data_IF_725986041978
#
_entry.id   IF_725986041978
#
_cell.length_a   1.000
_cell.length_b   1.000
_cell.length_c   1.000
_cell.angle_alpha   90.00
_cell.angle_beta   90.00
_cell.angle_gamma   90.00
#
_symmetry.space_group_name_H-M   'P 1'
#
loop_
_entity.id
_entity.type
_entity.pdbx_description
1 polymer ?
#
# COMPACT_ATOMS: atom_id res chain seq x y z
N UNK A 1 15.25 13.14 23.08
CA UNK A 1 15.76 12.28 21.65
C UNK A 1 14.39 12.64 20.72
N UNK A 2 13.73 11.99 21.42
CA UNK A 2 12.16 11.83 20.17
C UNK A 2 11.36 13.12 20.56
N UNK A 3 11.15 13.95 21.50
CA UNK A 3 10.77 15.22 21.55
C UNK A 3 11.54 16.11 20.67
N UNK A 4 12.99 16.17 20.57
CA UNK A 4 13.37 16.98 19.58
C UNK A 4 13.25 16.94 17.85
N UNK A 5 13.17 15.27 17.71
CA UNK A 5 13.01 14.41 16.43
C UNK A 5 11.14 15.19 16.16
N UNK A 6 10.25 15.44 16.91
CA UNK A 6 9.33 15.52 16.58
C UNK A 6 8.48 17.08 16.69
N UNK A 7 9.62 17.68 17.28
CA UNK A 7 9.26 19.32 17.33
C UNK A 7 10.21 20.31 17.22
N UNK A 8 11.16 19.76 16.57
CA UNK A 8 12.35 20.97 16.06
C UNK A 8 12.61 20.88 14.67
N UNK A 9 12.52 21.59 14.17
CA UNK A 9 13.15 22.03 12.53
C UNK A 9 14.56 21.19 12.60
N UNK A 10 14.35 20.10 11.48
CA UNK A 10 15.16 19.05 11.41
C UNK A 10 15.07 19.19 9.50
N UNK A 11 16.12 19.85 8.99
CA UNK A 11 16.68 19.53 7.34
C UNK A 11 17.33 17.94 7.52
N UNK A 12 16.84 17.57 6.21
CA UNK A 12 17.63 16.08 6.33
C UNK A 12 18.93 16.33 5.50
N UNK A 13 20.11 15.89 5.82
CA UNK A 13 21.85 16.47 4.66
C UNK A 13 21.12 15.36 3.36
N UNK A 14 21.58 16.39 2.59
CA UNK A 14 21.51 16.15 0.66
C UNK A 14 20.02 15.75 0.38
N UNK A 15 18.49 16.56 1.11
CA UNK A 15 17.13 16.63 0.86
C UNK A 15 17.17 16.61 -0.34
N UNK A 16 17.01 17.44 -1.58
CA UNK A 16 16.53 17.35 -3.06
C UNK A 16 17.53 16.42 -3.65
N UNK A 17 18.53 15.34 -3.17
CA UNK A 17 18.66 14.55 -3.89
C UNK A 17 18.58 13.22 -3.58
N UNK A 18 17.66 13.22 -2.02
CA UNK A 18 16.86 12.64 -1.08
C UNK A 18 15.85 11.82 -1.94
N UNK A 19 14.97 13.62 -2.29
CA UNK A 19 13.64 13.80 -3.33
C UNK A 19 13.81 13.04 -4.77
N UNK A 20 14.95 13.64 -5.32
CA UNK A 20 15.43 12.92 -6.76
C UNK A 20 15.39 11.49 -6.65
N UNK A 21 16.23 10.55 -5.68
CA UNK A 21 15.76 9.17 -5.42
C UNK A 21 15.17 8.75 -5.29
N UNK A 22 13.87 8.72 -4.53
CA UNK A 22 12.61 8.48 -4.31
C UNK A 22 11.95 8.74 -5.59
N UNK A 23 11.94 9.94 -5.81
CA UNK A 23 10.93 10.03 -7.40
C UNK A 23 11.48 8.52 -8.34
N UNK A 24 12.58 8.66 -8.58
CA UNK A 24 13.33 7.89 -9.82
C UNK A 24 12.92 6.65 -9.18
N UNK A 25 13.46 5.90 -7.78
CA UNK A 25 13.22 4.69 -7.51
C UNK A 25 11.61 4.54 -7.33
N UNK A 26 10.86 4.94 -7.34
CA UNK A 26 9.20 5.17 -7.38
C UNK A 26 8.90 5.13 -8.86
N UNK A 27 9.41 6.16 -9.95
CA UNK A 27 8.61 6.06 -11.45
C UNK A 27 9.35 4.15 -11.85
N UNK A 28 10.64 3.84 -11.02
CA UNK A 28 10.79 2.65 -12.10
C UNK A 28 10.52 1.62 -11.91
N UNK A 29 10.05 1.64 -10.40
CA UNK A 29 8.65 0.52 -9.36
C UNK A 29 7.44 0.21 -10.12
N UNK A 30 7.00 2.03 -10.45
CA UNK A 30 5.74 1.81 -10.77
C UNK A 30 5.80 1.25 -12.49
N UNK A 31 6.86 1.78 -13.01
CA UNK A 31 7.18 0.90 -14.39
C UNK A 31 6.81 -0.08 -14.39
N UNK A 32 7.66 -0.77 -13.78
CA UNK A 32 7.54 -2.49 -13.27
C UNK A 32 6.34 -3.05 -13.36
N UNK A 33 5.26 -2.52 -12.28
CA UNK A 33 4.09 -2.87 -11.67
C UNK A 33 3.01 -2.69 -12.97
N UNK A 34 3.48 -1.86 -13.87
CA UNK A 34 2.30 -1.42 -14.96
C UNK A 34 2.76 -2.52 -16.36
N UNK A 35 4.21 -2.66 -16.57
CA UNK A 35 4.22 -2.92 -17.76
C UNK A 35 5.26 -4.35 -17.68
N UNK A 36 5.43 -5.21 -16.34
CA UNK A 36 6.10 -6.32 -16.58
C UNK A 36 5.08 -7.09 -15.69
N UNK A 37 3.83 -7.36 -15.65
CA UNK A 37 3.05 -8.08 -15.34
C UNK A 37 2.73 -8.05 -14.09
N UNK A 38 2.62 -6.94 -13.67
CA UNK A 38 3.06 -6.68 -11.42
C UNK A 38 4.37 -7.27 -11.29
N UNK A 39 5.04 -7.77 -11.78
CA UNK A 39 6.48 -8.45 -11.25
C UNK A 39 7.45 -7.62 -11.21
N UNK A 40 7.66 -6.57 -10.47
CA UNK A 40 8.55 -5.95 -10.36
C UNK A 40 10.10 -6.27 -9.66
N UNK A 41 11.34 -6.57 -10.50
CA UNK A 41 12.65 -7.49 -10.40
C UNK A 41 13.10 -7.41 -9.13
N UNK A 42 13.06 -8.56 -8.10
CA UNK A 42 14.02 -8.64 -6.93
C UNK A 42 15.36 -7.65 -6.76
N UNK A 43 16.04 -7.97 -8.05
CA UNK A 43 17.44 -6.97 -7.98
C UNK A 43 17.00 -5.78 -7.96
N UNK A 44 16.05 -4.86 -8.69
CA UNK A 44 15.67 -3.90 -8.77
C UNK A 44 15.39 -3.38 -7.41
N UNK A 45 14.48 -4.33 -6.27
CA UNK A 45 14.38 -4.00 -4.82
C UNK A 45 15.63 -3.79 -3.98
N UNK A 46 16.19 -5.01 -4.32
CA UNK A 46 17.15 -4.78 -3.32
C UNK A 46 18.38 -3.93 -3.36
N UNK A 47 18.14 -3.60 -4.70
CA UNK A 47 19.36 -2.34 -5.12
C UNK A 47 18.95 -1.26 -4.57
N UNK A 48 17.75 -0.49 -5.15
CA UNK A 48 17.02 0.72 -4.06
C UNK A 48 17.08 0.78 -3.06
N UNK A 49 16.54 -0.43 -2.00
CA UNK A 49 16.78 -0.35 -0.53
C UNK A 49 18.42 -0.47 -0.53
N UNK A 50 19.47 -1.12 -1.07
CA UNK A 50 20.55 -0.87 -0.37
C UNK A 50 21.40 0.69 -0.93
N UNK A 51 20.76 1.22 -1.62
CA UNK A 51 21.36 2.52 -2.15
C UNK A 51 20.33 3.73 -1.15
N UNK A 52 19.20 3.37 -0.97
CA UNK A 52 18.33 4.37 -0.01
C UNK A 52 19.58 3.74 1.61
N UNK A 53 19.77 2.88 2.17
CA UNK A 53 20.36 2.54 3.30
C UNK A 53 21.78 3.23 2.95
N UNK A 54 22.59 2.86 2.28
CA UNK A 54 24.09 3.70 1.93
C UNK A 54 23.84 5.25 1.54
N UNK A 55 22.73 5.64 1.28
CA UNK A 55 23.10 6.97 1.20
C UNK A 55 22.83 7.47 2.81
N UNK A 56 21.92 6.90 3.63
CA UNK A 56 21.99 7.40 4.99
C UNK A 56 23.13 7.12 5.84
N UNK A 57 23.83 6.52 5.31
CA UNK A 57 25.62 5.98 5.48
C UNK A 57 26.32 6.78 5.45
N UNK A 58 26.83 7.29 4.44
CA UNK A 58 27.46 8.61 3.58
C UNK A 58 26.78 9.86 4.36
N UNK A 59 26.04 10.48 3.99
CA UNK A 59 25.44 11.53 4.34
C UNK A 59 24.69 11.12 5.49
N UNK A 60 25.85 10.91 6.86
CA UNK A 60 25.08 10.52 8.09
C UNK A 60 24.75 11.46 8.67
N UNK A 61 23.91 12.03 9.28
CA UNK A 61 23.02 12.51 10.66
C UNK A 61 22.27 11.55 11.57
N UNK A 62 23.15 11.43 12.66
CA UNK A 62 23.06 10.61 13.83
C UNK A 62 21.24 10.54 14.34
N UNK A 63 20.67 11.62 14.15
CA UNK A 63 18.90 11.22 14.53
C UNK A 63 18.43 11.11 13.63
N UNK A 64 18.50 12.05 12.15
CA UNK A 64 17.72 11.16 11.11
C UNK A 64 17.85 10.00 10.55
N UNK A 65 19.45 8.94 10.62
CA UNK A 65 19.67 8.12 10.48
C UNK A 65 18.80 6.75 11.61
N UNK A 66 18.77 6.88 12.48
CA UNK A 66 18.10 6.27 13.60
C UNK A 66 16.80 5.94 13.60
N UNK A 67 16.33 7.23 13.16
CA UNK A 67 14.79 7.79 13.49
C UNK A 67 14.22 7.02 11.82
N UNK A 68 15.07 6.89 10.47
CA UNK A 68 14.96 6.56 9.33
C UNK A 68 14.92 4.98 9.66
N UNK A 69 16.00 4.26 9.85
CA UNK A 69 16.33 2.77 9.98
C UNK A 69 15.10 2.09 11.11
N UNK A 70 14.44 2.58 12.17
CA UNK A 70 14.26 2.27 13.10
C UNK A 70 12.41 1.88 12.68
N UNK A 71 12.26 3.19 11.95
CA UNK A 71 10.45 3.62 11.33
C UNK A 71 11.01 2.46 9.79
N UNK A 72 11.69 2.40 9.29
CA UNK A 72 12.02 1.44 8.18
C UNK A 72 11.94 0.08 8.35
N UNK A 73 12.08 -0.96 9.43
CA UNK A 73 12.16 -1.81 10.22
C UNK A 73 10.83 -1.85 11.00
N UNK A 74 10.33 -1.24 11.59
CA UNK A 74 8.99 -1.47 12.04
C UNK A 74 8.01 -1.44 11.04
N UNK A 75 7.99 -0.69 9.63
CA UNK A 75 7.14 -1.12 8.27
C UNK A 75 7.22 -1.92 7.57
N UNK A 76 8.66 -2.51 7.32
CA UNK A 76 9.02 -3.69 7.29
C UNK A 76 8.08 -5.06 7.60
N UNK A 77 8.56 -4.86 8.69
CA UNK A 77 8.09 -6.08 10.02
C UNK A 77 6.92 -6.21 9.74
N UNK A 78 6.06 -5.21 10.04
CA UNK A 78 3.99 -5.07 9.67
C UNK A 78 3.41 -5.29 8.21
N UNK A 79 4.44 -4.78 7.11
CA UNK A 79 4.35 -5.01 5.61
C UNK A 79 4.12 -6.60 5.30
N UNK A 80 5.58 -7.07 5.66
CA UNK A 80 6.09 -8.26 5.68
C UNK A 80 4.56 -9.50 5.96
N UNK A 81 4.42 -9.32 7.36
CA UNK A 81 3.22 -9.50 7.90
C UNK A 81 2.24 -9.78 7.14
N UNK A 82 1.77 -8.88 6.87
CA UNK A 82 0.96 -8.41 5.59
C UNK A 82 1.04 -9.13 4.09
N UNK A 83 1.95 -9.23 4.06
CA UNK A 83 2.68 -10.20 2.51
C UNK A 83 2.55 -11.33 2.59
N UNK A 84 3.19 -12.32 4.19
CA UNK A 84 2.00 -13.12 4.24
C UNK A 84 1.06 -13.91 4.52
N UNK A 85 0.16 -12.72 4.83
CA UNK A 85 -1.45 -13.03 4.77
C UNK A 85 -1.93 -12.95 3.51
N UNK A 86 -1.33 -12.20 2.33
CA UNK A 86 -1.39 -11.99 0.84
C UNK A 86 -2.44 -10.37 1.31
N UNK A 87 -2.39 -10.25 1.52
CA UNK A 87 -2.64 -8.32 2.09
C UNK A 87 -2.17 -7.16 0.97
N UNK A 88 -0.92 -7.40 0.99
CA UNK A 88 -0.24 -6.25 0.24
C UNK A 88 1.03 -7.29 -0.69
N UNK A 89 1.48 -7.15 -1.80
CA UNK A 89 2.90 -7.28 -2.77
C UNK A 89 4.02 -7.21 -2.35
N UNK A 90 5.21 -8.40 -2.30
CA UNK A 90 6.12 -8.15 -2.05
C UNK A 90 6.95 -6.63 -2.40
N UNK A 91 6.91 -6.39 -3.42
CA UNK A 91 7.27 -5.30 -4.11
C UNK A 91 7.11 -3.96 -3.23
N UNK A 92 5.69 -3.69 -2.64
CA UNK A 92 5.37 -2.59 -1.61
C UNK A 92 6.21 -2.35 -0.95
N UNK A 93 6.72 -3.75 -0.43
CA UNK A 93 6.66 -3.85 1.65
C UNK A 93 8.48 -3.30 1.30
N UNK A 94 9.27 -3.56 -0.05
CA UNK A 94 10.57 -3.35 -0.56
C UNK A 94 10.46 -1.75 -0.71
N UNK A 95 9.69 -1.17 -1.28
CA UNK A 95 9.60 -0.13 -2.04
C UNK A 95 9.22 1.42 -0.89
N UNK A 96 8.40 0.86 0.39
CA UNK A 96 7.78 1.37 1.20
C UNK A 96 8.95 1.17 2.75
N UNK A 97 9.44 0.56 2.72
CA UNK A 97 10.98 0.39 2.96
C UNK A 97 12.12 1.49 2.62
N UNK A 98 12.74 1.49 1.50
CA UNK A 98 13.10 2.21 0.82
C UNK A 98 12.71 3.55 0.38
N UNK A 99 11.47 4.43 0.77
CA UNK A 99 10.80 5.55 0.69
C UNK A 99 11.30 5.71 2.48
N UNK A 100 10.92 4.92 3.23
CA UNK A 100 11.07 5.22 4.68
C UNK A 100 12.75 5.88 5.10
N UNK A 101 13.66 5.18 4.11
CA UNK A 101 14.66 5.41 4.43
C UNK A 101 15.35 6.65 3.99
N UNK A 102 15.05 7.23 2.07
CA UNK A 102 15.28 8.29 1.77
C UNK A 102 15.02 9.33 2.37
N UNK A 103 12.93 9.53 2.66
CA UNK A 103 12.06 10.38 3.19
C UNK A 103 11.83 9.89 4.56
N UNK A 104 12.21 10.12 5.73
CA UNK A 104 12.18 9.45 6.75
C UNK A 104 11.01 10.74 7.55
N UNK A 105 11.08 11.81 7.60
CA UNK A 105 10.43 13.25 7.40
C UNK A 105 10.04 13.83 6.54
N UNK A 106 9.01 15.16 6.81
CA UNK A 106 8.66 15.65 5.64
C UNK A 106 9.93 16.87 5.11
N UNK A 107 10.41 16.90 4.07
CA UNK A 107 10.38 18.17 3.57
C UNK A 107 10.66 19.10 4.30
N UNK A 108 11.93 19.74 4.45
CA UNK A 108 12.08 21.45 5.58
C UNK A 108 11.32 22.48 5.10
N UNK A 109 10.63 22.27 3.69
CA UNK A 109 10.13 23.35 2.36
C UNK A 109 8.58 23.46 3.44
N UNK A 110 7.87 22.65 3.35
CA UNK A 110 7.09 21.57 3.81
C UNK A 110 6.06 22.28 4.99
N UNK A 111 7.03 23.07 5.71
CA UNK A 111 6.65 23.52 6.87
C UNK A 111 5.30 22.94 7.80
N UNK A 112 5.19 21.58 8.16
CA UNK A 112 4.65 20.56 9.00
C UNK A 112 5.04 21.02 10.36
N UNK A 113 3.42 20.83 11.29
CA UNK A 113 3.03 21.80 12.64
C UNK A 113 4.02 20.58 13.51
N UNK A 114 4.29 19.17 13.40
CA UNK A 114 5.67 18.54 14.01
C UNK A 114 6.17 17.26 12.94
N UNK A 115 7.16 16.71 13.10
CA UNK A 115 8.23 15.84 12.10
C UNK A 115 7.09 14.85 12.18
N UNK A 116 6.02 14.50 11.53
CA UNK A 116 5.90 12.80 11.26
C UNK A 116 6.26 12.31 10.07
N UNK A 117 6.23 11.39 9.81
CA UNK A 117 6.85 10.42 8.87
C UNK A 117 6.24 10.62 7.25
N UNK A 118 6.88 11.01 6.75
CA UNK A 118 6.38 11.66 5.27
C UNK A 118 5.57 10.43 4.59
N UNK A 119 5.93 9.30 5.06
CA UNK A 119 5.12 7.97 4.20
C UNK A 119 3.57 7.98 4.91
N UNK A 120 2.96 8.50 5.52
CA UNK A 120 1.60 8.19 6.08
C UNK A 120 1.08 9.53 5.20
N UNK A 121 1.48 10.10 4.92
CA UNK A 121 1.20 11.48 3.90
C UNK A 121 1.17 10.77 2.67
N UNK A 122 2.13 10.08 2.48
CA UNK A 122 2.11 8.88 0.80
C UNK A 122 1.21 8.11 0.93
N UNK A 123 0.94 7.47 1.97
CA UNK A 123 -0.36 6.02 2.10
C UNK A 123 -1.52 6.78 1.91
N UNK A 124 -1.92 7.88 3.26
CA UNK A 124 -3.47 8.57 2.76
C UNK A 124 -3.20 9.30 1.38
N UNK A 125 -2.62 9.82 0.76
CA UNK A 125 -2.78 10.42 -0.81
C UNK A 125 -2.89 9.38 -1.77
N UNK A 126 -2.03 8.62 -1.34
CA UNK A 126 -2.17 7.14 -1.90
C UNK A 126 -3.12 6.43 -2.32
N UNK A 127 -3.57 5.98 -1.10
CA UNK A 127 -4.38 5.15 -0.77
C UNK A 127 -6.16 5.88 -1.09
N UNK A 128 -6.15 7.34 -1.41
CA UNK A 128 -7.08 7.86 -1.70
C UNK A 128 -7.51 8.14 -3.14
N UNK A 129 -6.53 8.23 -4.16
CA UNK A 129 -6.31 8.24 -4.93
C UNK A 129 -6.59 6.58 -5.74
N UNK A 130 -5.84 5.22 -5.00
CA UNK A 130 -6.07 4.20 -4.83
C UNK A 130 -7.70 4.00 -5.07
N UNK A 131 -8.45 3.53 -3.92
CA UNK A 131 -9.43 4.22 -3.19
C UNK A 131 -10.72 4.27 -4.64
N UNK A 132 -10.53 5.92 -4.91
CA UNK A 132 -11.18 6.28 -6.26
C UNK A 132 -10.99 5.43 -7.51
N UNK A 133 -9.59 5.48 -7.94
CA UNK A 133 -9.65 4.11 -9.06
C UNK A 133 -10.33 2.72 -8.81
N UNK A 134 -10.09 2.18 -7.63
CA UNK A 134 -10.47 0.68 -7.34
C UNK A 134 -12.18 0.94 -7.45
N UNK A 135 -12.80 2.20 -7.31
CA UNK A 135 -14.35 2.19 -7.19
C UNK A 135 -14.65 1.76 -8.74
N UNK A 136 -14.29 2.73 -9.52
CA UNK A 136 -14.50 2.33 -11.27
C UNK A 136 -14.19 0.96 -11.74
N UNK A 137 -12.50 0.55 -11.46
CA UNK A 137 -12.20 -0.78 -11.51
C UNK A 137 -13.28 -1.06 -11.52
N UNK A 138 -13.46 -1.82 -10.27
CA UNK A 138 -14.51 -3.13 -10.03
C UNK A 138 -15.75 -2.67 -10.27
N UNK A 139 -16.51 -1.64 -10.75
CA UNK A 139 -17.40 -1.55 -11.13
C UNK A 139 -17.73 -1.90 -12.74
N UNK A 140 -16.40 -1.15 -13.33
CA UNK A 140 -16.22 -1.53 -14.80
C UNK A 140 -16.39 -3.11 -15.20
N UNK A 141 -15.59 -3.97 -14.21
CA UNK A 141 -15.53 -5.76 -13.90
C UNK A 141 -17.13 -6.15 -13.29
N UNK A 142 -17.70 -5.68 -12.25
CA UNK A 142 -19.15 -5.81 -11.78
C UNK A 142 -20.12 -5.65 -12.80
N UNK A 143 -20.43 -4.32 -14.20
CA UNK A 143 -20.89 -4.46 -15.23
C UNK A 143 -20.97 -5.43 -16.21
N UNK A 144 -19.12 -6.32 -16.65
CA UNK A 144 -19.41 -7.03 -17.30
C UNK A 144 -19.17 -8.37 -17.19
N UNK A 145 -18.75 -8.59 -15.48
CA UNK A 145 -19.21 -10.36 -15.41
C UNK A 145 -20.54 -10.07 -13.87
N UNK A 146 -21.16 -11.01 -14.45
CA UNK A 146 -22.52 -11.66 -13.82
C UNK A 146 -22.33 -12.21 -12.74
N UNK A 147 -21.97 -11.43 -11.92
CA UNK A 147 -21.62 -11.74 -10.21
C UNK A 147 -23.07 -12.49 -9.60
N UNK A 148 -23.01 -13.33 -8.40
CA UNK A 148 -24.19 -14.19 -7.65
C UNK A 148 -24.05 -14.03 -6.67
N UNK A 149 -22.98 -12.83 -6.07
CA UNK A 149 -22.71 -12.49 -4.98
C UNK A 149 -23.62 -11.19 -4.85
N UNK A 150 -24.53 -11.09 -3.92
CA UNK A 150 -25.40 -9.90 -3.45
C UNK A 150 -25.12 -8.92 -2.69
N UNK A 151 -25.48 -7.66 -2.64
CA UNK A 151 -24.43 -6.22 -2.46
C UNK A 151 -25.13 -6.84 -0.18
N UNK A 152 -24.07 -7.00 0.65
CA UNK A 152 -24.36 -6.61 1.80
C UNK A 152 -24.88 -4.91 2.27
N UNK A 153 -26.41 -4.87 2.30
CA UNK A 153 -26.59 -3.77 2.71
C UNK A 153 -26.84 -3.47 4.53
N UNK A 154 -25.85 -4.25 5.21
CA UNK A 154 -25.78 -4.31 6.58
C UNK A 154 -24.90 -3.01 6.72
N UNK A 155 -23.82 -3.14 6.06
CA UNK A 155 -22.63 -2.24 6.02
C UNK A 155 -23.01 -0.55 5.42
N UNK A 156 -24.28 -0.10 5.12
CA UNK A 156 -24.81 1.16 4.62
C UNK A 156 -25.04 2.00 6.29
N UNK A 157 -25.04 0.89 7.28
CA UNK A 157 -25.19 1.54 8.81
C UNK A 157 -24.20 2.39 9.15
N UNK A 158 -22.54 2.13 8.72
CA UNK A 158 -21.90 2.66 8.76
C UNK A 158 -21.79 4.58 8.44
N UNK A 159 -22.68 4.63 7.00
CA UNK A 159 -23.33 6.17 6.95
C UNK A 159 -23.68 6.93 8.50
N UNK A 160 -23.84 6.42 9.44
CA UNK A 160 -24.09 6.89 10.79
C UNK A 160 -22.65 7.28 11.44
N UNK A 161 -21.59 6.38 11.15
CA UNK A 161 -20.26 6.91 11.79
C UNK A 161 -20.08 7.75 11.05
N UNK A 162 -19.86 7.53 9.30
CA UNK A 162 -19.73 9.41 8.93
C UNK A 162 -20.40 10.29 9.19
N UNK A 163 -21.57 10.41 9.34
CA UNK A 163 -22.63 11.38 10.09
C UNK A 163 -21.48 11.68 10.85
N UNK A 164 -21.45 10.94 12.22
CA UNK A 164 -20.79 11.16 13.45
C UNK A 164 -19.45 11.72 13.30
N UNK A 165 -18.92 11.36 12.29
CA UNK A 165 -17.11 12.05 11.98
C UNK A 165 -17.38 13.40 11.52
N UNK A 166 -18.28 13.61 10.39
CA UNK A 166 -18.46 14.89 10.03
C UNK A 166 -18.90 15.67 10.94
N UNK A 167 -19.91 15.49 11.68
CA UNK A 167 -20.10 15.91 12.68
C UNK A 167 -19.09 16.62 13.78
N UNK A 168 -18.47 15.69 14.06
CA UNK A 168 -16.98 15.98 15.00
C UNK A 168 -16.47 17.03 14.26
N UNK A 169 -15.77 16.79 12.73
CA UNK A 169 -15.16 17.52 12.10
C UNK A 169 -15.21 18.85 12.06
N UNK A 170 -16.71 19.08 12.06
CA UNK A 170 -17.21 20.68 11.67
C UNK A 170 -17.00 21.45 12.92
N UNK A 171 -17.30 20.80 14.33
CA UNK A 171 -17.35 21.64 15.53
C UNK A 171 -15.82 21.15 15.95
N UNK A 172 -14.70 20.55 15.75
CA UNK A 172 -13.41 20.86 15.85
C UNK A 172 -12.13 21.16 15.15
N UNK A 173 -11.86 22.41 15.79
CA UNK A 173 -10.98 23.29 14.49
C UNK A 173 -9.92 22.35 14.26
N UNK A 174 -9.29 21.15 14.65
CA UNK A 174 -8.13 20.63 14.46
C UNK A 174 -7.64 20.10 13.10
N UNK A 175 -8.35 20.13 11.91
CA UNK A 175 -8.14 19.51 10.93
C UNK A 175 -8.19 19.96 9.63
N UNK A 176 -7.66 20.39 8.43
CA UNK A 176 -7.90 21.34 7.45
C UNK A 176 -9.39 20.65 6.45
N UNK A 177 -9.79 22.01 5.21
CA UNK A 177 -10.75 21.01 4.57
C UNK A 177 -9.94 19.93 3.68
N UNK A 178 -9.21 19.86 3.09
CA UNK A 178 -8.47 18.79 2.70
C UNK A 178 -8.05 17.56 3.39
N UNK A 179 -8.23 17.88 4.48
CA UNK A 179 -8.25 16.44 5.56
C UNK A 179 -8.85 16.08 5.64
N UNK A 180 -10.67 16.56 5.63
CA UNK A 180 -11.76 16.21 5.61
C UNK A 180 -12.89 15.55 4.60
N UNK A 181 -11.93 16.20 3.31
CA UNK A 181 -11.94 15.44 1.81
C UNK A 181 -11.35 14.25 1.75
N UNK A 182 -10.43 14.32 1.77
CA UNK A 182 -9.52 13.00 1.73
C UNK A 182 -10.02 11.81 2.57
N UNK A 183 -10.27 12.24 4.09
CA UNK A 183 -10.59 11.30 5.07
C UNK A 183 -12.05 10.74 4.89
N UNK A 184 -12.88 11.46 3.74
CA UNK A 184 -13.93 11.04 3.74
C UNK A 184 -14.67 10.31 2.36
N UNK A 185 -13.37 10.16 1.03
CA UNK A 185 -12.81 9.72 0.26
C UNK A 185 -12.76 8.59 0.63
N UNK A 186 -11.95 8.25 1.48
CA UNK A 186 -11.46 6.90 1.99
C UNK A 186 -12.45 6.11 2.79
N UNK A 187 -13.53 6.70 3.93
CA UNK A 187 -14.57 6.21 4.22
C UNK A 187 -15.60 5.87 3.54
N UNK A 188 -16.06 6.56 2.88
CA UNK A 188 -17.19 6.33 1.76
C UNK A 188 -16.65 5.18 0.50
N UNK A 189 -15.74 5.40 0.25
CA UNK A 189 -15.04 4.17 -0.36
C UNK A 189 -14.87 3.21 0.35
N UNK A 190 -14.86 3.12 1.52
CA UNK A 190 -14.58 1.55 2.65
C UNK A 190 -16.20 1.04 2.55
N UNK A 191 -16.48 2.23 2.77
CA UNK A 191 -18.13 1.46 2.96
C UNK A 191 -19.01 0.57 1.38
N UNK A 192 -18.35 1.58 0.57
CA UNK A 192 -18.61 0.97 -0.98
C UNK A 192 -18.01 -0.70 -0.87
N UNK A 193 -16.64 -0.64 -0.93
CA UNK A 193 -16.19 -1.86 -0.65
C UNK A 193 -16.67 -2.86 0.37
N UNK A 194 -17.60 -2.37 1.85
CA UNK A 194 -17.44 -3.24 2.63
C UNK A 194 -19.14 -3.79 1.89
N UNK A 195 -20.06 -3.05 1.54
CA UNK A 195 -21.22 -3.33 0.94
C UNK A 195 -20.75 -4.47 -0.60
N UNK A 196 -20.19 -4.16 -1.18
CA UNK A 196 -19.85 -4.91 -1.96
C UNK A 196 -18.88 -5.92 -2.76
N UNK A 197 -18.31 -6.39 -1.27
CA UNK A 197 -17.23 -7.03 -0.78
C UNK A 197 -17.36 -8.35 -1.27
N UNK A 198 -18.16 -9.15 -1.17
CA UNK A 198 -18.31 -10.62 -2.25
C UNK A 198 -18.77 -10.72 -3.13
N UNK A 199 -19.49 -9.59 -3.93
CA UNK A 199 -18.84 -9.49 -5.21
C UNK A 199 -17.69 -8.79 -5.94
N UNK A 200 -16.67 -8.12 -5.40
CA UNK A 200 -15.35 -8.00 -5.70
C UNK A 200 -14.41 -9.46 -5.71
N UNK A 201 -14.74 -9.56 -4.43
CA UNK A 201 -13.89 -10.79 -4.08
C UNK A 201 -14.04 -11.82 -5.05
N UNK A 202 -15.42 -12.20 -5.39
CA UNK A 202 -15.35 -13.28 -6.52
C UNK A 202 -15.54 -12.79 -8.07
N UNK A 203 -15.45 -11.07 -8.37
CA UNK A 203 -14.50 -11.13 -9.34
C UNK A 203 -13.23 -10.76 -9.66
N UNK A 204 -12.71 -10.81 -8.77
CA UNK A 204 -11.44 -10.39 -8.18
C UNK A 204 -10.31 -12.22 -8.60
N UNK A 205 -11.30 -13.07 -8.24
CA UNK A 205 -10.87 -14.43 -8.69
C UNK A 205 -10.82 -15.05 -10.31
N UNK A 206 -9.60 -15.77 -10.12
CA UNK A 206 -9.53 -16.73 -11.32
C UNK A 206 -9.35 -18.20 -11.01
N UNK A 207 -9.52 -18.96 -12.21
CA UNK A 207 -9.22 -20.28 -12.22
C UNK A 207 -7.90 -20.28 -13.05
N UNK A 208 -6.58 -20.21 -12.70
CA UNK A 208 -5.43 -20.64 -13.33
C UNK A 208 -5.04 -22.21 -13.69
N UNK A 209 -4.41 -22.44 -14.22
CA UNK A 209 -3.90 -23.72 -14.19
C UNK A 209 -2.19 -23.76 -13.84
N UNK A 210 -2.35 -24.54 -13.28
CA UNK A 210 -0.77 -24.75 -12.12
C UNK A 210 0.39 -25.00 -13.11
N UNK A 211 0.22 -24.85 -14.39
CA UNK A 211 1.75 -24.78 -15.20
C UNK A 211 2.21 -23.14 -14.97
N UNK A 212 0.81 -21.93 -15.23
CA UNK A 212 0.46 -20.83 -15.18
C UNK A 212 0.76 -19.83 -14.53
N UNK A 213 1.23 -20.62 -13.43
CA UNK A 213 1.17 -20.52 -11.56
C UNK A 213 2.60 -19.39 -11.59
N UNK A 214 2.09 -17.88 -11.22
CA UNK A 214 3.84 -17.61 -10.90
C UNK A 214 4.16 -17.48 -8.94
N UNK A 215 5.33 -16.97 -8.60
CA UNK A 215 5.64 -17.10 -7.54
C UNK A 215 5.18 -15.67 -6.98
N UNK A 216 4.51 -15.73 -6.00
CA UNK A 216 3.39 -14.37 -5.33
C UNK A 216 2.15 -14.38 -5.69
N UNK A 217 1.35 -15.58 -6.32
CA UNK A 217 -0.04 -15.72 -6.64
C UNK A 217 -0.20 -15.95 -5.27
N UNK A 218 -1.88 -15.24 -5.60
CA UNK A 218 -2.39 -15.43 -3.68
C UNK A 218 -3.44 -16.55 -3.76
N UNK A 219 -3.75 -17.61 -3.48
CA UNK A 219 -4.58 -18.73 -3.18
C UNK A 219 -5.55 -18.03 -2.49
N UNK A 220 -6.77 -18.68 -3.14
CA UNK A 220 -7.70 -18.56 -2.57
C UNK A 220 -8.45 -19.77 -1.81
N UNK A 221 -8.01 -19.67 -0.37
CA UNK A 221 -8.18 -20.80 0.40
C UNK A 221 -9.74 -21.31 0.39
N UNK A 222 -9.98 -20.37 0.48
CA UNK A 222 -11.98 -21.28 1.06
C UNK A 222 -12.16 -22.30 -0.41
N UNK A 223 -12.07 -21.90 -2.03
CA UNK A 223 -12.05 -22.90 -3.17
C UNK A 223 -11.07 -23.48 -2.71
N UNK A 224 -9.94 -24.28 -2.22
CA UNK A 224 -8.94 -25.32 -2.18
C UNK A 224 -9.76 -26.64 -1.83
N UNK A 225 -9.26 -27.65 -2.50
CA UNK A 225 -9.88 -29.03 -2.37
C UNK A 225 -9.40 -29.47 -0.36
N UNK A 226 -10.33 -30.71 -0.15
CA UNK A 226 -9.87 -30.85 0.98
C UNK A 226 -8.17 -31.64 0.87
N UNK A 227 -7.45 -32.03 0.02
CA UNK A 227 -6.18 -32.60 -0.37
C UNK A 227 -5.33 -31.46 -0.28
N UNK A 228 -5.35 -30.56 -1.27
CA UNK A 228 -4.91 -29.16 -0.98
C UNK A 228 -4.49 -28.76 -0.01
N UNK A 229 -5.43 -28.76 0.91
CA UNK A 229 -5.55 -27.68 2.40
C UNK A 229 -4.74 -28.93 3.43
N UNK A 230 -4.81 -30.46 2.91
CA UNK A 230 -3.74 -31.06 3.66
C UNK A 230 -1.55 -30.53 3.34
N UNK A 231 -1.68 -30.55 2.30
CA UNK A 231 -0.29 -29.84 1.99
C UNK A 231 0.37 -29.06 2.85
N UNK A 232 -0.31 -28.51 3.55
CA UNK A 232 0.06 -27.25 4.21
C UNK A 232 0.83 -25.81 3.52
N UNK A 233 0.35 -25.14 2.46
CA UNK A 233 0.77 -24.48 1.41
C UNK A 233 0.35 -22.66 1.78
N UNK A 234 0.76 -22.63 1.73
CA UNK A 234 0.98 -20.82 1.91
C UNK A 234 -0.66 -19.68 1.89
N UNK A 235 -0.69 -18.52 1.57
CA UNK A 235 -1.53 -17.74 1.29
C UNK A 235 -0.53 -17.25 -0.23
N UNK A 236 0.22 -17.12 -0.10
CA UNK A 236 1.14 -16.65 -1.12
C UNK A 236 2.04 -17.58 -1.38
N UNK A 237 1.74 -18.03 -2.85
CA UNK A 237 2.56 -19.01 -3.40
C UNK A 237 4.25 -18.98 -3.34
N UNK A 238 5.03 -19.77 -3.24
CA UNK A 238 6.47 -19.74 -3.29
C UNK A 238 6.61 -20.95 -4.81
N UNK A 239 8.16 -21.09 -4.49
CA UNK A 239 8.36 -22.32 -5.80
C UNK A 239 8.17 -23.17 -5.72
N UNK A 240 8.77 -23.79 -3.92
CA UNK A 240 7.90 -25.14 -3.49
C UNK A 240 6.79 -25.14 -3.19
N UNK A 241 5.76 -24.59 -3.29
CA UNK A 241 4.49 -24.28 -2.86
C UNK A 241 3.65 -24.77 -4.92
N UNK A 242 4.21 -24.19 -6.06
CA UNK A 242 3.90 -24.23 -7.40
C UNK A 242 4.69 -26.15 -7.04
N UNK A 243 5.69 -26.47 -7.06
CA UNK A 243 6.54 -27.38 -7.65
C UNK A 243 5.50 -28.63 -6.87
N UNK A 244 5.56 -28.46 -5.49
CA UNK A 244 4.48 -29.51 -4.80
C UNK A 244 2.67 -29.51 -5.40
N UNK A 245 2.42 -28.16 -5.95
CA UNK A 245 1.15 -28.15 -6.57
C UNK A 245 1.06 -29.13 -8.20
N UNK A 246 2.34 -29.17 -8.77
CA UNK A 246 2.50 -30.01 -9.96
C UNK A 246 2.38 -31.37 -9.40
N UNK A 247 3.36 -31.84 -8.76
CA UNK A 247 3.37 -33.20 -7.89
C UNK A 247 1.88 -33.67 -7.64
N UNK A 248 1.10 -32.88 -7.52
CA UNK A 248 -0.15 -33.68 -6.62
C UNK A 248 -0.71 -34.07 -7.95
N UNK A 249 -0.70 -33.59 -9.04
CA UNK A 249 -1.77 -34.21 -10.17
C UNK A 249 -2.66 -32.82 -10.21
N UNK A 250 -2.91 -31.53 -9.58
CA UNK A 250 -3.72 -30.64 -9.76
C UNK A 250 -3.68 -30.10 -10.80
N UNK A 251 -4.87 -30.07 -11.51
CA UNK A 251 -5.03 -29.39 -13.14
C UNK A 251 -4.89 -28.05 -12.55
N UNK A 252 -5.63 -27.14 -11.61
CA UNK A 252 -5.90 -25.73 -11.94
C UNK A 252 -6.44 -25.32 -10.41
N UNK A 253 -5.82 -24.20 -9.90
CA UNK A 253 -6.41 -23.72 -8.57
C UNK A 253 -6.63 -22.17 -8.88
N UNK A 254 -7.39 -21.87 -7.69
CA UNK A 254 -7.97 -20.30 -7.54
C UNK A 254 -7.21 -19.74 -7.46
N UNK A 255 -6.90 -18.05 -7.80
CA UNK A 255 -5.93 -17.08 -7.08
C UNK A 255 -6.85 -16.16 -7.11
N UNK A 256 -6.52 -14.61 -6.79
CA UNK A 256 -6.77 -13.51 -7.02
C UNK A 256 -5.79 -12.77 -7.87
N UNK A 257 -6.36 -12.97 -8.97
CA UNK A 257 -5.61 -12.30 -10.38
C UNK A 257 -5.91 -11.19 -10.49
N UNK A 258 -7.24 -10.81 -10.38
CA UNK A 258 -8.16 -9.59 -10.76
C UNK A 258 -7.47 -8.22 -9.83
N UNK A 259 -6.26 -8.03 -9.47
CA UNK A 259 -6.12 -6.80 -8.27
C UNK A 259 -5.84 -5.60 -9.22
N UNK A 260 -5.77 -4.62 -8.92
CA UNK A 260 -5.43 -3.53 -9.61
C UNK A 260 -4.23 -3.34 -8.36
N UNK A 261 -3.19 -2.86 -9.64
CA UNK A 261 -1.49 -2.40 -9.20
C UNK A 261 -1.72 -1.14 -8.35
N UNK A 262 -0.78 -1.72 -7.05
CA UNK A 262 -0.59 -0.51 -6.01
C UNK A 262 0.51 0.26 -6.05
N UNK A 263 1.58 0.39 -6.91
CA UNK A 263 2.46 1.04 -7.17
C UNK A 263 2.85 2.42 -7.88
N UNK A 264 1.55 2.51 -8.67
CA UNK A 264 1.52 3.55 -9.20
C UNK A 264 0.71 4.69 -8.18
N UNK A 265 0.10 4.03 -7.40
CA UNK A 265 -0.69 5.16 -6.14
C UNK A 265 -0.01 5.90 -5.43
N UNK A 266 0.46 4.60 -4.83
CA UNK A 266 2.00 5.24 -3.88
C UNK A 266 2.91 6.56 -4.84
N UNK A 267 2.87 6.03 -5.94
CA UNK A 267 4.14 6.96 -6.34
C UNK A 267 3.50 8.45 -6.57
N UNK A 268 1.79 8.26 -7.01
CA UNK A 268 0.97 9.59 -6.86
C UNK A 268 0.96 10.27 -5.55
N UNK A 269 0.60 9.24 -4.45
CA UNK A 269 0.74 9.82 -3.16
C UNK A 269 2.09 10.26 -2.67
N UNK A 270 2.89 10.32 -3.04
CA UNK A 270 4.14 10.81 -2.81
C UNK A 270 4.62 12.25 -3.48
N UNK A 271 4.23 11.89 -4.96
CA UNK A 271 4.07 13.20 -5.69
C UNK A 271 3.17 14.57 -4.31
N UNK A 272 2.03 13.66 -4.21
CA UNK A 272 1.24 14.61 -3.36
C UNK A 272 1.46 15.08 -2.26
N UNK A 273 2.39 14.14 -1.10
CA UNK A 273 2.50 14.41 -0.43
C UNK A 273 3.75 15.53 -0.02
N UNK A 274 4.56 14.95 -1.18
CA UNK A 274 5.78 16.66 -1.57
C UNK A 274 5.06 17.96 -2.15
N UNK A 275 4.00 17.69 -2.58
CA UNK A 275 3.51 19.36 -2.49
C UNK A 275 2.56 19.83 -1.53
N UNK A 276 1.87 18.79 -1.17
CA UNK A 276 0.54 19.00 -0.41
C UNK A 276 0.58 18.71 1.07
N UNK A 277 1.86 17.79 1.49
CA UNK A 277 1.90 17.25 2.94
C UNK A 277 1.53 18.24 3.99
N UNK A 278 1.74 19.49 4.01
CA UNK A 278 1.76 20.41 4.78
C UNK A 278 0.58 20.54 5.11
N UNK A 279 -0.65 20.48 4.31
CA UNK A 279 -2.32 20.83 4.19
C UNK A 279 -2.88 20.08 4.74
N UNK A 280 -2.36 18.49 5.35
CA UNK A 280 -3.15 17.59 5.80
C UNK A 280 -3.53 18.31 7.70
N UNK A 281 -3.11 19.23 7.91
CA UNK A 281 -3.20 19.67 8.95
C UNK A 281 -3.20 21.79 9.24
N UNK A 282 -4.27 22.03 9.92
CA UNK A 282 -4.16 23.39 10.29
C UNK A 282 -3.35 23.58 10.76
N UNK A 283 -2.39 24.84 10.08
CA UNK A 283 -1.38 25.57 10.60
C UNK A 283 -2.32 26.84 11.24
N UNK A 284 -2.14 26.82 12.83
CA UNK A 284 -2.79 27.73 13.05
C UNK A 284 -1.41 29.08 13.06
#
# INVERSE_FOLDING_TARGET
MLERLLFSPIVMPMETARIFLALLGMAIGTYYDLFNNRNVPEKFLYAFLAVAFLFNGVFFDYDVFIYAVVLAFILFALGFAMYRLGQIGGADVFIIAALVLLLPIHPSYLMVPFNYPLIFSVLIFGGAAFAVYAIFYFAGILSKRKTKAKPNYIYLSLFLLYGLFAYMFFNAPFFSMAYFAIASVLLLSSIIFLVYRDAIMEAAMEQVVVKDLEPEDVLVKERMDAHMKKMGIGNVLGPKDIEALKKSGTKSVWIYANLPPFLPFLFIGLILALVFGNQLFVTF
#
